data_IF_114609989137
#
_entry.id   IF_114609989137
#
_cell.length_a   1.000
_cell.length_b   1.000
_cell.length_c   1.000
_cell.angle_alpha   90.00
_cell.angle_beta   90.00
_cell.angle_gamma   90.00
#
_symmetry.space_group_name_H-M   'P 1'
#
loop_
_entity.id
_entity.type
_entity.pdbx_description
1 polymer ?
#
# COMPACT_ATOMS: atom_id res chain seq x y z
N UNK A 1 -34.03 -17.07 -67.10
CA UNK A 1 -32.77 -16.07 -66.81
C UNK A 1 -33.27 -15.29 -66.06
N UNK A 2 -32.94 -14.93 -64.95
CA UNK A 2 -33.10 -14.03 -63.89
C UNK A 2 -31.79 -13.03 -63.52
N UNK A 3 -31.92 -11.83 -63.67
CA UNK A 3 -30.71 -11.25 -63.68
C UNK A 3 -30.61 -11.29 -61.89
N UNK A 4 -29.54 -11.47 -61.45
CA UNK A 4 -29.37 -10.90 -59.51
C UNK A 4 -28.77 -9.81 -59.94
N UNK A 5 -29.03 -8.48 -59.28
CA UNK A 5 -28.33 -7.35 -59.92
C UNK A 5 -27.63 -7.58 -57.57
N UNK A 6 -26.00 -7.08 -58.13
CA UNK A 6 -25.06 -6.46 -56.94
C UNK A 6 -25.60 -5.42 -56.77
N UNK A 7 -25.49 -5.41 -55.44
CA UNK A 7 -25.28 -3.72 -54.42
C UNK A 7 -24.08 -3.95 -53.72
N UNK A 8 -23.02 -2.56 -54.19
CA UNK A 8 -22.10 -2.80 -53.34
C UNK A 8 -22.41 -2.16 -51.93
N UNK A 9 -22.18 -2.45 -50.86
CA UNK A 9 -21.76 -2.22 -49.24
C UNK A 9 -20.54 -1.05 -49.25
N UNK A 10 -21.80 0.02 -49.53
CA UNK A 10 -20.54 1.13 -48.55
C UNK A 10 -20.24 1.19 -47.40
N UNK A 11 -19.30 0.64 -46.93
CA UNK A 11 -18.43 0.52 -45.52
C UNK A 11 -17.89 1.60 -45.03
N UNK A 12 -18.89 2.31 -44.61
CA UNK A 12 -18.62 3.94 -43.52
C UNK A 12 -17.92 3.68 -42.83
N UNK A 13 -16.41 3.90 -42.54
CA UNK A 13 -15.12 3.92 -41.56
C UNK A 13 -15.67 5.00 -40.58
N UNK A 14 -16.08 5.31 -39.90
CA UNK A 14 -16.30 5.92 -38.77
C UNK A 14 -14.72 5.68 -38.07
N UNK A 15 -13.74 6.30 -38.38
CA UNK A 15 -12.46 7.02 -37.58
C UNK A 15 -13.31 8.15 -36.55
N UNK A 16 -13.79 7.19 -35.21
CA UNK A 16 -13.83 7.83 -33.89
C UNK A 16 -12.24 7.98 -33.48
N UNK A 17 -11.55 8.98 -33.75
CA UNK A 17 -10.38 9.78 -32.75
C UNK A 17 -10.54 9.98 -30.93
N UNK A 18 -10.74 8.82 -30.48
CA UNK A 18 -10.61 8.86 -29.03
C UNK A 18 -8.59 8.84 -28.50
N UNK A 19 -8.32 10.32 -28.75
CA UNK A 19 -6.85 9.99 -28.25
C UNK A 19 -7.08 11.43 -27.32
N UNK A 20 -8.02 12.67 -26.93
CA UNK A 20 -7.54 13.84 -26.22
C UNK A 20 -8.33 13.57 -24.97
N UNK A 21 -9.35 13.14 -24.69
CA UNK A 21 -10.03 13.47 -23.79
C UNK A 21 -9.97 12.55 -22.18
N UNK A 22 -9.21 11.66 -22.35
CA UNK A 22 -9.20 10.25 -21.32
C UNK A 22 -7.68 11.07 -20.52
N UNK A 23 -6.57 11.54 -21.15
CA UNK A 23 -5.48 12.41 -20.64
C UNK A 23 -5.27 13.40 -19.88
N UNK A 24 -6.42 14.15 -20.26
CA UNK A 24 -6.66 15.41 -19.91
C UNK A 24 -7.42 15.35 -18.39
N UNK A 25 -8.67 14.29 -18.62
CA UNK A 25 -9.26 13.98 -17.63
C UNK A 25 -8.35 13.44 -15.95
N UNK A 26 -7.69 12.14 -16.68
CA UNK A 26 -6.85 11.49 -15.74
C UNK A 26 -5.86 12.69 -14.88
N UNK A 27 -4.75 12.99 -15.67
CA UNK A 27 -4.29 14.25 -15.05
C UNK A 27 -4.90 15.33 -14.32
N UNK A 28 -5.38 15.66 -14.53
CA UNK A 28 -6.96 16.60 -13.96
C UNK A 28 -7.22 15.72 -12.28
N UNK A 29 -7.46 14.90 -12.16
CA UNK A 29 -7.89 13.76 -11.15
C UNK A 29 -6.07 13.56 -10.50
N UNK A 30 -5.37 13.50 -10.49
CA UNK A 30 -3.88 12.78 -9.87
C UNK A 30 -3.51 14.46 -9.71
N UNK A 31 -3.78 15.32 -10.96
CA UNK A 31 -2.42 16.37 -10.30
C UNK A 31 -2.67 17.20 -8.65
N UNK A 32 -4.30 17.07 -8.45
CA UNK A 32 -4.41 17.97 -7.50
C UNK A 32 -3.86 17.14 -6.04
N UNK A 33 -4.27 15.55 -5.93
CA UNK A 33 -3.36 14.91 -5.46
C UNK A 33 -1.73 15.10 -4.92
N UNK A 34 -1.09 15.61 -5.95
CA UNK A 34 0.32 15.54 -6.53
C UNK A 34 0.82 16.99 -6.32
N UNK A 35 -0.55 18.26 -5.71
CA UNK A 35 -0.02 19.60 -5.69
C UNK A 35 1.10 19.91 -5.17
N UNK A 36 2.23 20.93 -5.29
CA UNK A 36 3.29 21.20 -4.59
C UNK A 36 2.37 21.94 -4.03
N UNK A 37 2.82 22.40 -2.28
CA UNK A 37 2.30 22.80 -1.44
C UNK A 37 2.23 24.40 -2.00
N UNK A 38 1.08 24.94 -1.77
CA UNK A 38 0.84 26.54 -1.26
C UNK A 38 1.09 26.93 0.09
N UNK A 39 1.83 27.18 0.45
CA UNK A 39 2.27 28.15 1.48
C UNK A 39 1.09 29.06 1.53
N UNK A 40 0.26 29.23 2.65
CA UNK A 40 -0.73 30.41 3.10
C UNK A 40 -0.13 30.35 4.41
N UNK A 41 0.59 31.14 4.44
CA UNK A 41 1.48 31.27 6.37
C UNK A 41 -0.28 31.79 7.06
N UNK A 42 -0.39 31.42 7.84
CA UNK A 42 -1.08 31.40 9.54
C UNK A 42 -0.65 31.53 10.53
N UNK A 43 0.14 32.62 11.12
CA UNK A 43 0.61 32.34 12.77
C UNK A 43 -0.56 32.29 13.36
N UNK A 44 -1.03 31.13 13.45
CA UNK A 44 -1.90 30.75 14.88
C UNK A 44 -0.97 29.82 15.41
N UNK A 45 -0.93 29.97 17.02
CA UNK A 45 -0.53 28.82 18.28
C UNK A 45 -0.99 27.65 17.64
N UNK A 46 0.17 26.72 17.38
CA UNK A 46 -0.14 25.11 16.97
C UNK A 46 -0.98 24.55 18.09
N UNK A 47 -2.44 24.28 18.28
CA UNK A 47 -3.17 23.27 18.29
C UNK A 47 -2.65 22.28 17.45
N UNK A 48 -2.54 20.95 18.46
CA UNK A 48 -1.86 20.18 17.82
C UNK A 48 -3.37 19.26 16.97
N UNK A 49 -3.42 19.53 15.51
CA UNK A 49 -4.34 19.61 15.11
C UNK A 49 -4.22 17.91 14.58
N UNK A 50 -5.24 17.48 15.28
CA UNK A 50 -6.02 15.72 15.33
C UNK A 50 -5.17 15.00 13.60
N UNK A 51 -4.56 14.18 13.77
CA UNK A 51 -4.80 13.78 12.09
C UNK A 51 -5.92 13.32 11.60
N UNK A 52 -6.57 13.71 10.80
CA UNK A 52 -7.94 12.97 10.20
C UNK A 52 -8.02 11.49 10.13
N UNK A 53 -7.19 10.97 9.79
CA UNK A 53 -7.11 9.34 9.87
C UNK A 53 -7.05 8.48 11.16
N UNK A 54 -6.51 9.38 12.27
CA UNK A 54 -7.24 8.72 13.56
C UNK A 54 -8.46 9.03 14.34
N UNK A 55 -9.83 7.75 13.90
CA UNK A 55 -10.53 8.15 14.45
C UNK A 55 -11.01 8.31 15.79
N UNK A 56 -12.02 9.20 16.20
CA UNK A 56 -11.98 9.37 17.61
C UNK A 56 -12.85 7.64 18.20
N UNK A 57 -12.26 7.69 19.28
CA UNK A 57 -13.22 6.79 20.04
C UNK A 57 -14.80 6.98 20.80
N UNK A 58 -15.30 6.33 20.14
CA UNK A 58 -16.89 6.59 20.49
C UNK A 58 -17.18 5.45 21.59
N UNK A 59 -17.34 6.79 22.46
CA UNK A 59 -17.46 5.68 24.19
C UNK A 59 -19.42 5.34 24.19
N UNK A 60 -19.75 5.34 23.08
CA UNK A 60 -21.13 4.73 23.42
C UNK A 60 -21.51 3.89 22.76
N UNK A 61 -20.66 3.55 21.96
CA UNK A 61 -20.21 1.67 21.11
C UNK A 61 -19.83 0.82 22.44
N UNK A 62 -20.10 -0.41 22.63
CA UNK A 62 -20.57 -1.23 24.04
C UNK A 62 -19.21 -1.97 23.39
N UNK A 63 -18.44 -1.99 23.79
CA UNK A 63 -16.74 -2.88 23.49
C UNK A 63 -17.09 -4.08 24.69
N UNK A 64 -16.58 -4.96 24.41
CA UNK A 64 -15.98 -6.20 25.01
C UNK A 64 -15.29 -6.02 25.55
N UNK A 65 -15.42 -6.17 27.22
CA UNK A 65 -14.17 -5.93 28.17
C UNK A 65 -12.94 -7.07 28.18
N UNK A 66 -11.93 -7.02 28.35
CA UNK A 66 -10.80 -7.99 28.09
C UNK A 66 -10.79 -8.90 27.02
N UNK A 67 -11.28 -8.28 25.75
CA UNK A 67 -11.45 -8.30 24.32
C UNK A 67 -9.03 -8.43 24.53
N UNK A 68 -9.24 -9.76 23.65
CA UNK A 68 -8.10 -10.16 22.97
C UNK A 68 -8.06 -9.84 21.53
N UNK A 69 -7.14 -9.22 21.12
CA UNK A 69 -6.92 -9.40 19.38
C UNK A 69 -5.81 -9.92 19.11
N UNK A 70 -5.83 -10.44 18.37
CA UNK A 70 -4.56 -11.39 17.69
C UNK A 70 -4.50 -10.44 16.33
N UNK A 71 -3.21 -10.12 16.48
CA UNK A 71 -2.35 -9.62 15.06
C UNK A 71 -1.90 -10.34 14.30
N UNK A 72 -1.73 -10.79 13.16
CA UNK A 72 -0.68 -11.42 12.16
C UNK A 72 -0.41 -10.76 10.75
N UNK A 73 0.66 -10.44 10.89
CA UNK A 73 0.97 -9.34 9.61
C UNK A 73 2.19 -9.79 9.18
N UNK A 74 2.26 -9.82 7.57
CA UNK A 74 3.63 -10.22 6.76
C UNK A 74 4.68 -10.31 7.65
N UNK A 75 5.28 -9.19 8.16
CA UNK A 75 6.74 -9.12 8.70
C UNK A 75 6.10 -8.52 10.00
N UNK A 76 7.31 -9.03 10.60
CA UNK A 76 7.46 -7.95 12.28
C UNK A 76 8.67 -7.28 11.99
N UNK A 77 9.63 -7.08 11.19
CA UNK A 77 10.85 -6.12 11.09
C UNK A 77 10.45 -5.15 10.04
N UNK A 78 11.15 -4.22 10.31
CA UNK A 78 11.27 -2.96 9.04
C UNK A 78 10.45 -1.64 9.28
N UNK A 79 10.65 -0.70 8.77
CA UNK A 79 10.38 0.38 9.38
C UNK A 79 8.83 0.85 9.47
N UNK A 80 8.28 -0.15 8.13
CA UNK A 80 6.76 0.35 7.74
C UNK A 80 5.41 -0.43 8.89
N UNK A 81 6.45 -1.67 9.55
CA UNK A 81 5.57 -2.72 10.36
C UNK A 81 5.87 -2.55 11.45
N UNK A 82 6.99 -1.70 11.87
CA UNK A 82 6.90 -1.14 13.07
C UNK A 82 6.15 0.11 13.55
N UNK A 83 5.74 0.85 12.21
CA UNK A 83 4.80 1.73 12.31
C UNK A 83 3.39 1.57 12.58
N UNK A 84 2.93 0.57 11.96
CA UNK A 84 1.91 -0.19 12.07
C UNK A 84 1.64 -0.72 13.43
N UNK A 85 2.70 -1.44 13.52
CA UNK A 85 2.70 -1.53 15.48
C UNK A 85 2.50 -1.05 16.10
N UNK A 86 3.10 0.34 15.98
CA UNK A 86 2.83 0.98 17.03
C UNK A 86 1.36 1.98 17.19
N UNK A 87 0.93 2.50 15.54
CA UNK A 87 -0.36 2.74 15.39
C UNK A 87 -1.32 1.88 16.36
N UNK A 88 -1.27 0.60 16.08
CA UNK A 88 -1.83 -0.63 16.74
C UNK A 88 -1.97 -0.11 18.54
N UNK A 89 -0.69 -0.04 18.96
CA UNK A 89 -0.40 -0.24 20.16
C UNK A 89 -0.74 1.15 21.09
N UNK A 90 -1.46 2.14 19.91
CA UNK A 90 -1.59 3.62 20.47
C UNK A 90 -3.28 3.07 20.90
N UNK A 91 -3.67 2.59 19.37
CA UNK A 91 -5.54 2.35 19.59
C UNK A 91 -5.78 1.58 20.78
N UNK A 92 -4.94 0.85 21.36
CA UNK A 92 -5.11 -0.39 22.26
C UNK A 92 -5.19 0.42 23.44
N UNK A 93 -4.09 1.40 23.68
CA UNK A 93 -3.93 2.44 24.90
C UNK A 93 -4.81 3.48 25.01
N UNK A 94 -5.52 3.75 23.53
CA UNK A 94 -6.46 4.65 23.77
C UNK A 94 -7.81 4.51 23.84
N UNK A 95 -8.23 3.31 23.75
CA UNK A 95 -9.22 2.78 23.78
C UNK A 95 -9.27 2.27 25.52
N UNK A 96 -8.54 1.57 25.86
CA UNK A 96 -8.21 1.18 27.26
C UNK A 96 -8.95 1.99 28.56
N UNK A 97 -8.07 3.39 27.74
CA UNK A 97 -8.04 4.61 28.52
C UNK A 97 -9.45 5.74 28.63
N UNK A 98 -9.87 5.57 27.23
CA UNK A 98 -11.39 6.32 26.73
C UNK A 98 -12.61 5.56 27.64
N UNK A 99 -12.55 4.12 27.68
CA UNK A 99 -13.52 3.15 28.15
C UNK A 99 -13.20 2.70 29.74
N UNK A 100 -12.13 3.56 30.43
CA UNK A 100 -11.54 2.99 31.92
C UNK A 100 -11.20 1.65 32.15
N UNK A 101 -10.75 1.20 31.02
CA UNK A 101 -10.45 -0.59 31.71
C UNK A 101 -9.02 -0.75 31.97
N UNK A 102 -9.51 -1.31 33.02
CA UNK A 102 -8.08 -1.81 34.33
C UNK A 102 -8.23 -3.63 34.36
N UNK A 103 -6.42 -4.07 34.91
CA UNK A 103 -6.46 -5.16 34.67
C UNK A 103 -6.89 -6.06 33.91
N UNK A 104 -7.79 -7.01 34.00
CA UNK A 104 -8.12 -7.87 33.50
C UNK A 104 -9.41 -7.44 32.58
N UNK A 105 -10.10 -6.57 32.64
CA UNK A 105 -10.93 -5.25 31.76
C UNK A 105 -9.75 -5.36 30.50
N UNK A 106 -8.74 -4.80 31.00
CA UNK A 106 -8.37 -4.17 29.55
C UNK A 106 -7.89 -4.91 28.35
N UNK A 107 -8.68 -4.38 27.27
CA UNK A 107 -8.26 -4.97 25.99
C UNK A 107 -6.47 -5.00 25.24
N UNK A 108 -6.46 -6.42 24.94
CA UNK A 108 -5.07 -6.65 25.01
C UNK A 108 -4.83 -6.72 23.23
N UNK A 109 -3.59 -7.15 23.01
CA UNK A 109 -2.85 -7.40 21.84
C UNK A 109 -1.68 -8.45 21.77
N UNK A 110 -1.71 -9.09 20.76
CA UNK A 110 -0.39 -10.00 19.85
C UNK A 110 -0.65 -9.06 18.97
N UNK A 111 1.63 -9.22 18.77
CA UNK A 111 1.72 -8.87 17.42
C UNK A 111 2.60 -9.91 17.01
N UNK A 112 2.50 -10.98 15.86
CA UNK A 112 2.84 -11.95 15.46
C UNK A 112 3.11 -11.88 14.10
N UNK A 113 4.05 -12.86 13.24
CA UNK A 113 4.08 -12.69 11.67
C UNK A 113 5.96 -13.39 11.40
N UNK A 114 5.76 -13.33 9.93
CA UNK A 114 7.36 -14.00 10.03
C UNK A 114 8.12 -12.92 9.85
N UNK A 115 9.40 -13.35 10.40
CA UNK A 115 10.78 -12.04 9.72
C UNK A 115 11.01 -11.41 8.35
N UNK A 116 10.55 -12.32 7.33
CA UNK A 116 10.65 -12.27 6.05
C UNK A 116 9.12 -11.98 5.11
N UNK A 117 8.62 -11.34 4.63
CA UNK A 117 7.26 -11.39 3.80
C UNK A 117 7.11 -12.34 2.63
N UNK A 118 8.20 -12.76 2.54
CA UNK A 118 8.10 -14.38 1.46
C UNK A 118 7.57 -15.45 2.36
N UNK A 119 8.05 -15.50 3.78
CA UNK A 119 7.49 -16.45 4.49
C UNK A 119 5.98 -16.91 4.35
N UNK A 120 5.86 -17.41 3.66
CA UNK A 120 4.09 -17.82 3.75
C UNK A 120 3.78 -19.13 3.96
N UNK A 121 4.62 -19.61 4.34
CA UNK A 121 4.07 -21.08 5.41
C UNK A 121 4.26 -20.65 7.18
N UNK A 122 5.31 -20.27 7.61
CA UNK A 122 5.52 -19.55 8.58
C UNK A 122 3.99 -19.00 8.78
N UNK A 123 3.83 -17.63 8.20
CA UNK A 123 2.78 -16.90 8.43
C UNK A 123 1.21 -18.27 8.60
N UNK A 124 1.13 -19.10 7.73
CA UNK A 124 0.02 -20.11 7.48
C UNK A 124 0.00 -20.58 8.65
N UNK A 125 1.01 -21.08 9.68
CA UNK A 125 1.47 -21.54 10.77
C UNK A 125 1.22 -20.96 11.94
N UNK A 126 1.81 -20.04 12.01
CA UNK A 126 1.39 -18.58 13.05
C UNK A 126 -0.52 -18.67 13.29
N UNK A 127 -0.98 -18.29 12.61
CA UNK A 127 -2.14 -18.31 12.15
C UNK A 127 -3.25 -19.48 12.70
N UNK A 128 -2.37 -20.60 12.32
CA UNK A 128 -3.01 -21.81 13.04
C UNK A 128 -2.86 -21.66 15.09
N UNK A 129 -1.91 -21.61 14.74
CA UNK A 129 -1.67 -21.71 16.27
C UNK A 129 -2.49 -20.59 17.24
N UNK A 130 -2.55 -19.05 16.52
CA UNK A 130 -2.91 -17.87 17.11
C UNK A 130 -4.84 -18.50 16.78
N UNK A 131 -5.42 -19.08 16.13
CA UNK A 131 -6.90 -19.82 16.16
C UNK A 131 -6.69 -20.52 17.53
N UNK A 132 -5.79 -21.48 17.47
CA UNK A 132 -5.68 -22.35 18.24
C UNK A 132 -6.22 -21.39 20.17
N UNK A 133 -5.53 -20.19 20.05
CA UNK A 133 -5.49 -19.80 21.52
C UNK A 133 -6.93 -18.92 21.43
N UNK A 134 -7.80 -19.19 20.53
CA UNK A 134 -9.10 -18.54 20.76
C UNK A 134 -9.02 -17.13 20.89
N UNK A 135 -8.58 -16.05 19.88
CA UNK A 135 -8.54 -14.50 20.18
C UNK A 135 -10.28 -14.30 20.15
N UNK A 136 -10.80 -12.95 20.40
CA UNK A 136 -11.73 -12.49 20.18
C UNK A 136 -12.11 -11.81 18.75
N UNK A 137 -10.95 -11.55 18.07
CA UNK A 137 -10.92 -11.08 16.44
C UNK A 137 -9.29 -11.44 16.35
N UNK A 138 -9.04 -11.21 14.46
CA UNK A 138 -8.14 -12.35 14.40
C UNK A 138 -7.80 -10.66 13.24
N UNK A 139 -6.69 -10.00 13.18
CA UNK A 139 -6.42 -9.27 12.11
C UNK A 139 -5.45 -9.91 11.18
N UNK A 140 -5.47 -9.74 10.02
CA UNK A 140 -4.38 -10.53 9.42
C UNK A 140 -4.21 -9.32 8.03
N UNK A 141 -2.56 -9.43 7.65
CA UNK A 141 -2.22 -9.08 6.07
C UNK A 141 -1.71 -10.08 5.39
N UNK A 142 -2.37 -10.35 4.43
CA UNK A 142 -2.09 -11.36 3.76
C UNK A 142 -0.63 -11.31 3.09
N UNK A 143 0.36 -12.53 3.02
CA UNK A 143 1.72 -12.28 2.73
C UNK A 143 1.34 -12.88 1.02
N UNK A 144 0.24 -13.77 0.92
CA UNK A 144 -0.01 -14.49 -0.40
C UNK A 144 -1.81 -14.61 -0.51
N UNK A 145 -2.61 -14.19 -1.27
CA UNK A 145 -3.81 -13.83 -1.29
C UNK A 145 -4.88 -15.10 -1.23
N UNK A 146 -3.89 -16.05 -1.45
CA UNK A 146 -4.88 -17.70 -1.82
C UNK A 146 -4.92 -18.67 -0.39
N UNK A 147 -3.26 -18.46 -0.23
CA UNK A 147 -2.73 -19.21 0.89
C UNK A 147 -3.50 -19.44 2.06
N UNK A 148 -4.55 -18.66 2.98
CA UNK A 148 -4.86 -18.31 3.68
C UNK A 148 -6.83 -18.80 3.94
N UNK A 149 -7.24 -19.47 2.56
CA UNK A 149 -8.19 -20.61 2.52
C UNK A 149 -8.95 -21.05 3.65
N UNK A 150 -8.05 -21.76 4.08
CA UNK A 150 -8.18 -23.07 5.44
C UNK A 150 -8.09 -22.17 6.83
N UNK A 151 -7.22 -21.06 7.27
CA UNK A 151 -7.42 -20.64 8.46
C UNK A 151 -8.46 -19.82 8.18
N UNK A 152 -8.90 -19.10 7.37
CA UNK A 152 -10.16 -17.73 7.51
C UNK A 152 -11.02 -19.07 7.42
N UNK A 153 -11.70 -20.11 7.13
CA UNK A 153 -12.41 -20.95 7.46
C UNK A 153 -12.59 -21.59 8.74
N UNK A 154 -11.58 -21.82 9.24
CA UNK A 154 -11.44 -22.20 10.73
C UNK A 154 -11.60 -21.90 11.50
N UNK A 155 -11.15 -19.71 11.20
CA UNK A 155 -11.23 -18.79 12.07
C UNK A 155 -13.08 -18.81 12.39
N UNK A 156 -13.71 -18.64 10.85
CA UNK A 156 -15.34 -18.77 11.10
C UNK A 156 -15.61 -19.65 11.60
N UNK A 157 -15.65 -20.73 11.41
CA UNK A 157 -15.97 -22.11 12.49
C UNK A 157 -15.62 -21.82 13.92
N UNK A 158 -14.81 -20.95 14.42
CA UNK A 158 -14.54 -21.07 15.54
C UNK A 158 -15.36 -19.91 15.88
N UNK A 159 -16.22 -19.27 15.05
CA UNK A 159 -16.81 -17.82 15.51
C UNK A 159 -15.74 -16.42 15.36
N UNK A 160 -14.69 -16.67 14.78
CA UNK A 160 -13.64 -15.00 15.51
C UNK A 160 -13.23 -14.39 14.06
N UNK A 161 -14.11 -13.14 14.25
CA UNK A 161 -14.54 -12.36 13.64
C UNK A 161 -12.80 -11.97 12.39
N UNK A 162 -12.97 -11.74 11.61
CA UNK A 162 -11.67 -11.27 11.12
C UNK A 162 -11.54 -9.89 10.13
N UNK A 163 -10.19 -9.42 10.57
CA UNK A 163 -9.94 -8.13 9.87
C UNK A 163 -8.90 -7.65 8.82
N UNK A 164 -8.86 -8.11 7.56
CA UNK A 164 -8.45 -7.82 6.97
C UNK A 164 -7.43 -6.10 6.96
N UNK A 165 -5.88 -6.26 6.77
CA UNK A 165 -4.94 -4.81 6.72
C UNK A 165 -4.06 -5.06 5.88
N UNK A 166 -3.60 -3.61 5.39
CA UNK A 166 -2.38 -3.22 4.69
C UNK A 166 -2.54 -4.24 2.85
N UNK A 167 -3.05 -5.94 3.42
CA UNK A 167 -3.49 -6.61 2.04
C UNK A 167 -4.45 -7.98 2.33
N UNK A 168 -5.18 -8.15 1.52
CA UNK A 168 -6.54 -8.45 1.69
C UNK A 168 -6.06 -9.85 1.43
N UNK A 169 -7.03 -10.83 1.28
CA UNK A 169 -7.22 -12.15 0.72
C UNK A 169 -7.90 -12.23 -0.62
N UNK A 170 -8.22 -13.03 -1.42
CA UNK A 170 -8.84 -13.40 -2.72
C UNK A 170 -10.56 -13.42 -2.54
N UNK A 171 -10.66 -13.91 -1.54
CA UNK A 171 -12.49 -13.92 -1.10
C UNK A 171 -12.60 -12.97 0.11
N UNK A 172 -12.56 -12.21 -0.23
CA UNK A 172 -13.23 -10.66 0.90
C UNK A 172 -14.14 -11.04 1.79
N UNK A 173 -15.07 -11.90 1.34
CA UNK A 173 -16.29 -12.30 1.91
C UNK A 173 -15.57 -12.73 3.32
N UNK A 174 -14.55 -13.45 3.45
CA UNK A 174 -13.95 -14.24 4.88
C UNK A 174 -13.88 -13.23 5.83
N UNK A 175 -13.47 -11.94 5.43
CA UNK A 175 -13.29 -10.43 6.08
C UNK A 175 -14.35 -9.86 6.21
N UNK A 176 -14.37 -9.55 7.86
CA UNK A 176 -15.48 -8.26 8.18
C UNK A 176 -15.36 -7.27 7.75
N UNK A 177 -13.87 -6.90 7.60
CA UNK A 177 -13.40 -5.29 7.17
C UNK A 177 -12.18 -5.25 6.49
N UNK A 178 -11.95 -4.54 5.69
CA UNK A 178 -10.46 -4.31 5.22
C UNK A 178 -9.86 -2.64 5.26
N UNK A 179 -8.54 -2.76 5.82
CA UNK A 179 -7.82 -1.12 6.10
C UNK A 179 -6.54 -1.27 5.38
N UNK A 180 -6.42 -0.67 4.50
CA UNK A 180 -5.07 -0.40 3.77
C UNK A 180 -4.99 0.96 3.13
N UNK A 181 -3.92 1.07 2.40
CA UNK A 181 -3.51 1.84 1.55
C UNK A 181 -4.12 1.72 0.06
N UNK A 182 -4.79 2.77 -0.52
CA UNK A 182 -4.88 2.72 -1.93
C UNK A 182 -3.89 2.29 -2.93
N UNK A 183 -4.03 0.91 -3.39
CA UNK A 183 -2.93 0.32 -3.54
C UNK A 183 -2.33 0.67 -5.57
N UNK A 184 -3.44 1.07 -6.00
CA UNK A 184 -3.87 1.00 -7.43
C UNK A 184 -3.53 2.39 -7.53
N UNK A 185 -3.89 3.20 -6.57
CA UNK A 185 -3.30 4.71 -6.63
C UNK A 185 -2.07 5.35 -6.23
N UNK A 186 -1.45 4.37 -5.89
CA UNK A 186 0.01 4.27 -5.36
C UNK A 186 0.92 3.98 -6.81
N UNK A 187 0.87 2.85 -7.54
CA UNK A 187 1.20 2.77 -8.95
C UNK A 187 0.78 3.95 -9.81
N UNK A 188 -0.36 4.83 -10.03
CA UNK A 188 -0.75 5.33 -10.66
C UNK A 188 0.01 6.53 -10.62
N UNK A 189 0.20 7.18 -9.06
CA UNK A 189 0.79 8.13 -9.20
C UNK A 189 2.52 8.05 -9.55
N UNK A 190 2.88 7.17 -9.09
CA UNK A 190 4.37 6.54 -9.38
C UNK A 190 4.69 6.18 -10.96
N UNK A 191 3.60 6.14 -11.65
CA UNK A 191 3.81 6.15 -13.25
C UNK A 191 3.75 7.41 -13.49
N UNK A 192 2.91 8.58 -12.95
CA UNK A 192 2.57 9.73 -12.97
C UNK A 192 4.03 10.24 -13.57
N UNK A 193 4.29 10.50 -11.81
CA UNK A 193 6.06 10.62 -11.61
C UNK A 193 7.47 10.84 -12.40
N UNK A 194 7.63 9.10 -12.44
CA UNK A 194 8.43 8.25 -13.46
C UNK A 194 8.37 8.95 -14.52
N UNK A 195 7.04 8.69 -15.57
CA UNK A 195 7.02 9.23 -16.69
C UNK A 195 7.37 11.12 -16.92
N UNK A 196 6.95 11.94 -15.70
CA UNK A 196 7.38 13.42 -15.94
C UNK A 196 8.74 13.41 -15.57
N UNK A 197 9.53 12.73 -14.67
CA UNK A 197 11.09 13.28 -14.85
C UNK A 197 11.54 12.62 -15.41
N UNK A 198 11.37 11.39 -16.23
CA UNK A 198 12.01 10.84 -17.83
C UNK A 198 11.28 11.75 -18.79
N UNK A 199 11.44 12.71 -18.59
CA UNK A 199 10.45 13.39 -20.25
C UNK A 199 9.42 12.93 -21.06
N UNK A 200 8.73 12.21 -20.49
CA UNK A 200 7.46 11.41 -21.20
C UNK A 200 7.91 10.42 -22.43
N UNK A 201 9.15 9.93 -22.66
CA UNK A 201 9.66 9.50 -23.26
C UNK A 201 10.86 8.16 -22.72
N UNK A 202 10.85 6.74 -23.11
CA UNK A 202 12.24 6.49 -23.34
C UNK A 202 11.76 4.57 -22.15
N UNK A 203 12.82 3.96 -21.68
CA UNK A 203 12.55 3.08 -21.17
C UNK A 203 12.69 2.88 -19.65
N UNK A 204 11.41 2.02 -19.38
CA UNK A 204 11.46 1.53 -17.67
C UNK A 204 10.73 -0.04 -17.02
N UNK A 205 11.95 -0.26 -15.80
CA UNK A 205 11.68 -1.36 -15.29
C UNK A 205 10.81 -1.28 -13.94
N UNK A 206 10.02 -2.16 -13.78
CA UNK A 206 9.54 -2.29 -12.38
C UNK A 206 10.02 -3.50 -11.59
N UNK A 207 10.54 -3.35 -10.41
CA UNK A 207 11.42 -4.28 -9.34
C UNK A 207 10.19 -4.42 -8.23
N UNK A 208 9.92 -5.68 -8.04
CA UNK A 208 8.48 -5.70 -7.58
C UNK A 208 9.06 -6.81 -6.33
N UNK A 209 8.16 -6.74 -5.61
CA UNK A 209 8.17 -7.78 -4.09
C UNK A 209 7.46 -9.09 -4.62
N UNK A 210 6.35 -9.72 -3.94
CA UNK A 210 5.80 -10.72 -4.09
C UNK A 210 4.59 -10.80 -5.09
N UNK A 211 4.45 -11.15 -5.82
CA UNK A 211 3.34 -11.00 -7.07
C UNK A 211 1.81 -11.24 -6.73
N UNK A 212 2.35 -12.42 -5.81
CA UNK A 212 0.65 -13.15 -5.20
C UNK A 212 0.41 -12.01 -4.06
N UNK A 213 1.02 -10.92 -3.59
CA UNK A 213 0.55 -9.95 -2.49
C UNK A 213 -0.65 -9.15 -2.81
N UNK A 214 -1.49 -8.70 -2.48
CA UNK A 214 -2.47 -7.59 -3.38
C UNK A 214 -1.94 -6.55 -3.24
N UNK A 215 -1.44 -5.70 -2.58
CA UNK A 215 -0.88 -4.68 -2.81
C UNK A 215 0.07 -4.48 -3.44
N UNK A 216 0.90 -5.64 -3.75
CA UNK A 216 1.86 -5.53 -4.99
C UNK A 216 1.43 -5.78 -6.05
N UNK A 217 0.27 -6.49 -6.42
CA UNK A 217 -0.88 -6.73 -7.77
C UNK A 217 -1.44 -5.16 -7.86
N UNK A 218 -2.12 -4.46 -7.08
CA UNK A 218 -2.64 -3.47 -7.29
C UNK A 218 -1.78 -2.16 -7.54
N UNK A 219 -0.14 -2.07 -7.20
CA UNK A 219 0.74 -1.30 -7.58
C UNK A 219 0.97 -1.41 -8.88
N UNK A 220 1.72 -2.92 -9.05
CA UNK A 220 2.05 -2.82 -10.49
C UNK A 220 0.94 -2.79 -11.26
N UNK A 221 -0.39 -3.23 -11.20
CA UNK A 221 -1.26 -2.80 -12.22
C UNK A 221 -1.70 -1.48 -12.29
N UNK A 222 -1.68 -0.76 -11.42
CA UNK A 222 -2.00 0.88 -11.30
C UNK A 222 -0.92 1.43 -12.31
N UNK A 223 0.60 1.10 -11.95
CA UNK A 223 1.34 1.56 -12.91
C UNK A 223 1.30 1.18 -14.02
N UNK A 224 1.44 0.15 -14.45
CA UNK A 224 1.33 -0.80 -15.49
C UNK A 224 -0.07 0.11 -16.78
N UNK A 225 -1.21 0.03 -16.07
CA UNK A 225 -1.98 0.73 -16.76
C UNK A 225 -1.95 2.22 -16.94
N UNK A 226 -1.52 2.87 -15.87
CA UNK A 226 -1.40 4.47 -15.88
C UNK A 226 -0.19 4.69 -17.29
N UNK A 227 0.83 4.43 -16.98
CA UNK A 227 1.94 4.78 -18.13
C UNK A 227 1.59 4.20 -19.55
N UNK A 228 0.53 3.77 -19.79
CA UNK A 228 -0.08 3.75 -20.85
C UNK A 228 -0.57 4.85 -21.72
N UNK A 229 -0.56 5.97 -20.80
CA UNK A 229 -1.02 7.48 -21.38
C UNK A 229 0.13 8.31 -21.84
N UNK A 230 1.53 7.27 -21.55
CA UNK A 230 2.38 8.09 -22.41
C UNK A 230 2.95 6.86 -23.17
N UNK A 231 2.95 6.59 -24.50
CA UNK A 231 3.23 5.98 -25.73
C UNK A 231 4.17 5.69 -26.14
N UNK A 232 5.26 6.96 -25.63
CA UNK A 232 6.74 6.81 -26.31
C UNK A 232 7.43 6.31 -24.72
N UNK A 233 7.15 5.74 -23.84
CA UNK A 233 7.71 4.84 -22.41
C UNK A 233 7.11 3.36 -23.08
N UNK A 234 8.67 2.71 -22.96
CA UNK A 234 8.64 1.02 -22.77
C UNK A 234 8.55 1.14 -21.80
N UNK A 235 7.88 -0.15 -20.88
CA UNK A 235 8.09 -0.68 -19.72
C UNK A 235 8.89 -1.86 -20.12
N UNK A 236 10.19 -2.11 -19.98
CA UNK A 236 11.30 -3.47 -20.79
C UNK A 236 10.90 -4.74 -20.10
N UNK A 237 11.14 -4.76 -18.13
CA UNK A 237 10.69 -5.65 -17.56
C UNK A 237 10.06 -5.77 -16.23
N UNK A 238 9.47 -6.67 -16.03
CA UNK A 238 8.81 -6.50 -14.76
C UNK A 238 9.49 -7.81 -13.90
N UNK A 239 10.13 -7.67 -12.63
CA UNK A 239 10.65 -8.63 -12.03
C UNK A 239 10.19 -8.73 -10.60
N UNK A 240 9.49 -9.54 -10.24
CA UNK A 240 8.91 -9.78 -8.81
C UNK A 240 10.01 -10.96 -7.87
N UNK A 241 10.47 -10.41 -6.81
CA UNK A 241 11.38 -11.15 -6.14
C UNK A 241 11.10 -12.02 -5.43
N UNK A 242 9.57 -13.01 -5.33
CA UNK A 242 9.37 -14.73 -5.53
C UNK A 242 9.56 -15.58 -6.72
N UNK A 243 9.81 -14.73 -8.13
CA UNK A 243 10.23 -15.33 -8.77
C UNK A 243 11.64 -15.74 -9.65
N UNK A 244 12.58 -15.13 -8.43
CA UNK A 244 13.95 -15.23 -8.37
C UNK A 244 14.41 -15.64 -7.97
N UNK A 245 15.77 -16.23 -7.40
CA UNK A 245 16.36 -17.04 -6.44
C UNK A 245 17.37 -15.54 -5.97
N UNK A 246 17.33 -14.65 -6.54
CA UNK A 246 18.43 -13.39 -6.13
C UNK A 246 18.06 -12.13 -6.76
N UNK A 247 17.22 -11.56 -6.25
CA UNK A 247 16.86 -9.85 -6.58
C UNK A 247 17.71 -9.42 -7.11
N UNK A 248 19.22 -9.05 -6.48
CA UNK A 248 19.99 -8.19 -6.81
C UNK A 248 20.89 -8.80 -7.71
N UNK A 249 20.78 -10.01 -8.04
CA UNK A 249 21.61 -10.76 -9.62
C UNK A 249 20.45 -10.55 -10.51
N UNK A 250 19.14 -10.13 -10.23
CA UNK A 250 18.05 -10.31 -11.26
C UNK A 250 18.27 -8.60 -11.60
N UNK A 251 18.18 -7.60 -10.67
CA UNK A 251 18.23 -6.27 -11.05
C UNK A 251 19.32 -6.08 -12.08
N UNK A 252 20.83 -6.64 -11.68
CA UNK A 252 21.69 -6.44 -11.96
C UNK A 252 21.79 -6.77 -13.75
N UNK A 253 20.97 -7.83 -13.89
CA UNK A 253 20.68 -8.41 -15.25
C UNK A 253 19.79 -7.78 -16.08
N UNK A 254 18.88 -7.30 -15.43
CA UNK A 254 18.15 -6.30 -16.32
C UNK A 254 18.86 -4.78 -16.68
N UNK A 255 19.55 -4.48 -15.66
CA UNK A 255 21.06 -3.15 -16.11
C UNK A 255 21.38 -3.38 -17.25
N UNK A 256 21.90 -4.75 -16.84
CA UNK A 256 22.78 -4.99 -18.52
C UNK A 256 22.25 -5.14 -19.09
N UNK A 257 21.47 -6.09 -19.29
CA UNK A 257 20.38 -6.24 -20.60
C UNK A 257 19.81 -5.09 -21.23
N UNK A 258 20.07 -3.54 -20.28
CA UNK A 258 18.77 -1.96 -20.61
C UNK A 258 20.16 -1.42 -20.62
N UNK A 259 20.98 -1.23 -20.92
CA UNK A 259 22.03 -0.14 -20.62
C UNK A 259 21.40 1.52 -21.04
N UNK A 260 20.25 0.94 -21.22
CA UNK A 260 19.95 2.76 -22.11
C UNK A 260 18.90 3.01 -21.12
N UNK A 261 18.42 2.29 -19.75
CA UNK A 261 17.34 2.32 -19.04
C UNK A 261 16.93 3.84 -18.37
N UNK A 262 15.95 4.31 -18.65
CA UNK A 262 15.55 5.70 -18.02
C UNK A 262 14.98 5.53 -16.85
N UNK A 263 14.13 5.23 -16.41
CA UNK A 263 13.63 5.04 -14.84
C UNK A 263 13.63 3.67 -14.25
N UNK A 264 13.14 3.24 -13.01
CA UNK A 264 12.95 2.05 -12.33
C UNK A 264 11.55 2.55 -11.34
N UNK A 265 11.04 1.78 -11.41
CA UNK A 265 9.87 1.57 -10.47
C UNK A 265 10.34 0.35 -9.17
N UNK A 266 10.30 0.95 -7.79
CA UNK A 266 10.61 -0.11 -7.00
C UNK A 266 9.23 -0.01 -5.84
N UNK A 267 8.35 -1.00 -6.24
CA UNK A 267 7.08 -0.70 -5.32
C UNK A 267 6.87 -1.14 -4.18
N UNK A 268 7.92 -1.31 -3.40
CA UNK A 268 8.02 -1.38 -1.60
C UNK A 268 9.38 -0.84 -1.22
N UNK A 269 9.62 -0.58 0.13
CA UNK A 269 10.60 -0.14 0.70
C UNK A 269 11.37 -1.29 0.85
N UNK A 270 12.21 -2.87 1.15
CA UNK A 270 12.71 -3.59 0.75
C UNK A 270 13.36 -3.37 -0.16
N UNK A 271 12.28 -3.95 -1.51
CA UNK A 271 13.12 -3.15 -3.21
C UNK A 271 13.80 -2.10 -3.46
N UNK A 272 13.38 -1.19 -2.76
CA UNK A 272 13.87 0.69 -3.07
C UNK A 272 15.22 0.45 -2.08
N UNK A 273 15.09 -0.36 -0.89
CA UNK A 273 16.30 -0.19 -0.10
C UNK A 273 17.49 -1.06 -1.03
N UNK A 274 17.20 -1.97 -1.05
CA UNK A 274 17.82 -2.69 -2.00
C UNK A 274 18.50 -1.85 -3.31
N UNK A 275 17.85 -1.38 -4.06
CA UNK A 275 17.63 -0.96 -5.19
C UNK A 275 19.14 0.41 -4.77
N UNK A 276 18.98 0.80 -3.87
CA UNK A 276 19.50 2.13 -3.37
C UNK A 276 21.14 1.31 -2.86
N UNK A 277 21.27 0.23 -2.49
CA UNK A 277 22.38 -0.09 -1.65
C UNK A 277 23.05 -0.71 -3.01
N UNK A 278 23.10 -1.12 -4.12
CA UNK A 278 23.34 -1.25 -5.32
C UNK A 278 24.19 -0.24 -6.15
N UNK A 279 23.19 1.05 -5.89
CA UNK A 279 23.78 2.24 -6.46
C UNK A 279 24.34 3.35 -5.87
N UNK A 280 24.74 3.11 -4.19
CA UNK A 280 24.99 3.80 -3.27
C UNK A 280 27.16 4.12 -3.58
N UNK A 281 27.65 3.47 -4.54
CA UNK A 281 29.15 3.88 -4.68
C UNK A 281 29.05 4.52 -6.34
N UNK A 282 27.52 5.04 -7.08
CA UNK A 282 27.61 5.88 -8.26
C UNK A 282 27.91 7.05 -8.43
N UNK A 283 28.31 7.64 -8.60
CA UNK A 283 28.44 9.27 -8.40
C UNK A 283 27.44 10.38 -9.22
N UNK A 284 26.92 9.28 -10.00
CA UNK A 284 26.23 9.94 -11.49
C UNK A 284 25.34 8.30 -12.05
N UNK A 285 23.67 8.26 -11.41
CA UNK A 285 22.84 7.14 -12.32
C UNK A 285 22.21 8.29 -12.57
N UNK A 286 22.38 8.06 -14.12
CA UNK A 286 20.90 8.38 -14.57
C UNK A 286 19.79 7.85 -15.10
N UNK A 287 19.50 6.88 -14.17
CA UNK A 287 18.39 6.23 -14.31
C UNK A 287 17.75 7.17 -13.47
N UNK A 288 16.23 7.43 -13.55
CA UNK A 288 15.25 8.08 -13.18
C UNK A 288 14.87 6.92 -11.49
N UNK A 289 14.93 6.78 -10.36
CA UNK A 289 13.94 6.23 -9.31
C UNK A 289 13.16 7.22 -8.50
N UNK A 290 11.51 5.71 -8.66
CA UNK A 290 10.33 6.72 -8.15
C UNK A 290 10.48 5.19 -6.99
N UNK A 291 9.85 5.43 -5.69
CA UNK A 291 9.82 4.63 -5.08
C UNK A 291 8.62 4.30 -4.35
N UNK A 292 8.17 3.51 -3.46
CA UNK A 292 7.27 3.17 -2.40
C UNK A 292 7.91 3.36 -0.95
N UNK A 293 6.86 4.05 0.22
CA UNK A 293 7.35 4.10 1.41
C UNK A 293 7.95 5.11 1.59
N UNK A 294 8.56 5.65 3.40
CA UNK A 294 9.76 6.66 2.89
C UNK A 294 10.70 6.36 4.16
N UNK A 295 11.40 5.04 3.73
CA UNK A 295 12.28 4.84 4.62
C UNK A 295 13.34 6.05 4.89
N UNK A 296 13.86 5.65 6.31
CA UNK A 296 15.05 6.68 6.58
C UNK A 296 16.33 6.97 5.37
N UNK A 297 16.37 5.69 4.95
CA UNK A 297 17.27 5.74 3.24
C UNK A 297 16.93 6.13 2.25
N UNK A 298 15.74 5.89 2.07
CA UNK A 298 14.83 6.62 0.60
C UNK A 298 14.84 8.25 0.99
N UNK A 299 14.71 8.48 2.40
CA UNK A 299 14.28 10.12 2.57
C UNK A 299 16.06 10.74 2.30
N UNK A 300 16.80 9.68 3.16
CA UNK A 300 18.79 10.35 2.42
C UNK A 300 19.03 10.34 1.22
N UNK A 301 17.87 9.62 0.18
CA UNK A 301 17.92 9.07 -1.28
C UNK A 301 17.99 10.55 -1.79
N UNK A 302 16.28 10.84 -1.73
CA UNK A 302 15.53 12.02 -1.82
C UNK A 302 16.47 13.18 -1.72
N UNK A 303 16.87 13.55 -0.20
CA UNK A 303 17.70 15.19 0.07
C UNK A 303 19.28 15.05 -1.28
N UNK A 304 20.09 13.66 -1.24
CA UNK A 304 20.73 13.40 -2.06
C UNK A 304 20.68 13.49 -3.62
N UNK A 305 19.60 13.37 -4.50
CA UNK A 305 18.51 13.53 -5.75
C UNK A 305 19.52 12.24 -6.21
N UNK A 306 19.36 10.95 -5.39
CA UNK A 306 19.50 9.61 -5.93
C UNK A 306 18.39 8.70 -6.05
N UNK A 307 16.99 9.50 -5.54
CA UNK A 307 15.82 9.32 -5.31
C UNK A 307 15.15 10.82 -5.61
N UNK A 308 13.50 10.59 -6.81
CA UNK A 308 13.33 11.35 -7.35
C UNK A 308 11.99 11.89 -6.50
N UNK A 309 11.65 10.46 -5.52
CA UNK A 309 10.76 10.77 -4.39
C UNK A 309 9.57 9.67 -4.46
N UNK A 310 9.27 9.48 -3.25
CA UNK A 310 8.49 8.20 -2.80
C UNK A 310 6.87 8.52 -2.85
N UNK A 311 5.91 7.63 -2.69
CA UNK A 311 4.75 7.29 -2.90
C UNK A 311 4.31 6.61 -1.57
N UNK A 312 4.24 7.52 -0.52
CA UNK A 312 4.01 7.31 1.11
C UNK A 312 3.04 7.10 1.14
N UNK A 313 2.72 5.61 2.21
CA UNK A 313 1.55 5.02 2.65
C UNK A 313 1.34 5.62 4.39
N UNK A 314 0.54 5.59 4.80
CA UNK A 314 0.25 5.91 6.23
C UNK A 314 0.53 4.30 7.13
N UNK A 315 0.79 3.75 7.61
CA UNK A 315 1.34 3.02 8.13
C UNK A 315 0.90 2.98 9.44
N UNK A 316 0.64 4.11 10.71
CA UNK A 316 0.42 4.08 11.67
C UNK A 316 -1.09 4.62 12.00
N UNK A 317 -1.44 5.10 11.31
CA UNK A 317 -2.83 5.20 10.94
C UNK A 317 -3.34 4.19 10.32
N UNK A 318 -3.13 3.25 9.47
CA UNK A 318 -3.79 2.21 8.99
C UNK A 318 -3.52 0.91 10.06
N UNK A 319 -2.61 0.80 11.30
CA UNK A 319 -2.29 0.07 11.93
C UNK A 319 -3.79 0.82 13.08
N UNK A 320 -3.70 1.82 13.46
CA UNK A 320 -4.86 2.28 14.70
C UNK A 320 -6.18 1.97 13.66
N UNK A 321 -6.49 2.56 13.04
CA UNK A 321 -7.77 2.29 12.42
C UNK A 321 -7.96 0.76 12.38
N UNK A 322 -7.27 -0.21 11.70
CA UNK A 322 -7.33 -1.59 11.72
C UNK A 322 -7.62 -1.98 13.38
N UNK A 323 -7.23 -1.57 14.45
CA UNK A 323 -7.65 -2.57 15.76
C UNK A 323 -8.89 -1.65 16.12
N UNK A 324 -8.89 -0.24 15.82
CA UNK A 324 -10.55 0.19 16.42
C UNK A 324 -11.65 -0.48 15.51
N UNK A 325 -11.47 -0.85 14.22
CA UNK A 325 -12.43 -1.63 13.07
C UNK A 325 -12.40 -3.19 13.70
N UNK A 326 -11.62 -3.84 14.00
CA UNK A 326 -11.46 -5.01 14.79
C UNK A 326 -12.37 -5.06 16.29
N UNK A 327 -12.28 -3.92 17.12
CA UNK A 327 -13.12 -4.43 18.13
C UNK A 327 -14.29 -3.78 17.80
N UNK A 328 -14.95 -3.32 16.69
CA UNK A 328 -16.74 -2.85 16.83
C UNK A 328 -16.94 -3.61 15.87
N UNK A 329 -16.16 -4.87 15.55
CA UNK A 329 -16.50 -6.31 15.30
C UNK A 329 -17.09 -7.08 16.16
N UNK A 330 -16.45 -6.90 16.98
CA UNK A 330 -16.78 -7.71 18.59
C UNK A 330 -18.19 -7.14 19.63
N UNK A 331 -18.61 -5.98 18.69
CA UNK A 331 -19.41 -5.59 19.72
C UNK A 331 -20.70 -5.88 19.41
N UNK A 332 -21.96 -5.55 20.36
CA UNK A 332 -23.14 -6.29 19.79
C UNK A 332 -23.59 -5.85 18.14
N UNK A 333 -24.47 -6.73 17.71
CA UNK A 333 -24.58 -6.16 15.72
C UNK A 333 -25.60 -5.34 16.12
N UNK A 334 -26.51 -4.81 16.81
CA UNK A 334 -27.30 -3.34 16.61
C UNK A 334 -26.54 -2.45 17.32
N UNK A 335 -25.20 -2.01 17.59
CA UNK A 335 -24.74 -0.91 18.01
C UNK A 335 -23.53 0.46 17.05
N UNK A 336 -22.98 -0.39 15.86
CA UNK A 336 -22.20 -0.30 15.08
C UNK A 336 -21.92 -0.42 13.45
N UNK A 337 -22.28 0.53 12.22
CA UNK A 337 -22.07 0.61 11.52
C UNK A 337 -20.54 0.57 10.95
N UNK A 338 -19.57 -0.33 10.76
CA UNK A 338 -18.41 -1.06 9.73
C UNK A 338 -18.55 -0.74 8.75
N UNK A 339 -17.69 0.56 7.97
CA UNK A 339 -16.83 0.61 6.89
C UNK A 339 -16.62 -0.83 6.19
N UNK A 340 -16.72 -1.52 5.18
CA UNK A 340 -16.31 -2.88 5.04
C UNK A 340 -14.62 -2.48 4.44
N UNK A 341 -14.80 -1.75 3.26
CA UNK A 341 -13.46 -1.53 2.90
C UNK A 341 -13.27 0.10 3.18
N UNK A 342 -11.55 0.23 3.45
CA UNK A 342 -11.62 1.85 3.46
C UNK A 342 -10.01 1.79 3.20
N UNK A 343 -9.96 2.63 2.07
CA UNK A 343 -8.59 3.34 1.34
C UNK A 343 -8.10 4.10 1.58
N UNK A 344 -6.77 3.99 2.58
CA UNK A 344 -6.05 5.42 2.98
C UNK A 344 -5.45 5.94 1.31
N UNK A 345 -5.75 7.19 1.09
CA UNK A 345 -4.79 7.52 -0.02
C UNK A 345 -3.61 7.70 0.61
N UNK A 346 -2.62 7.60 -0.15
CA UNK A 346 -1.35 7.96 -0.58
C UNK A 346 -0.43 9.26 -0.83
N UNK A 347 0.85 9.39 -0.14
CA UNK A 347 1.05 10.88 -0.35
C UNK A 347 2.16 10.79 -1.19
N UNK A 348 2.50 11.86 -2.56
CA UNK A 348 3.73 11.93 -2.83
C UNK A 348 4.58 12.66 -2.13
N UNK A 349 5.94 12.39 -1.66
CA UNK A 349 6.86 12.90 -0.90
C UNK A 349 8.44 13.06 -1.94
N UNK A 350 8.74 14.52 -2.15
CA UNK A 350 9.95 14.48 -2.92
C UNK A 350 10.22 15.60 -2.12
N UNK A 351 11.98 16.13 -2.89
CA UNK A 351 12.40 17.02 -2.07
C UNK A 351 11.97 18.66 -1.88
N UNK A 352 10.89 18.83 -2.41
CA UNK A 352 10.27 20.42 -2.71
C UNK A 352 9.52 19.81 -1.43
N UNK A 353 9.15 18.58 -0.96
CA UNK A 353 8.17 19.07 0.56
C UNK A 353 8.28 18.00 1.55
N UNK A 354 9.68 17.09 1.47
CA UNK A 354 10.33 16.26 2.70
C UNK A 354 10.52 16.82 3.83
N UNK A 355 10.66 17.97 3.92
CA UNK A 355 10.88 18.44 5.23
C UNK A 355 9.92 19.65 5.67
N UNK A 356 8.96 19.75 4.89
CA UNK A 356 7.64 20.33 5.23
C UNK A 356 6.81 19.22 6.61
N UNK A 357 6.55 19.84 7.79
CA UNK A 357 6.49 19.47 8.79
C UNK A 357 4.67 18.74 8.43
N UNK A 358 4.16 19.07 7.87
CA UNK A 358 3.05 18.52 7.28
C UNK A 358 2.77 17.20 6.55
N UNK A 359 3.89 16.21 6.03
CA UNK A 359 3.95 15.42 5.74
C UNK A 359 5.43 14.56 6.80
N UNK A 360 5.11 14.67 8.30
CA UNK A 360 5.76 14.26 9.37
C UNK A 360 5.07 12.87 9.17
N UNK A 361 4.12 12.61 9.20
CA UNK A 361 3.30 10.96 9.25
C UNK A 361 3.21 10.58 8.29
N UNK A 362 3.99 11.02 7.30
CA UNK A 362 4.29 10.37 5.90
C UNK A 362 5.82 9.58 5.78
N UNK A 363 6.72 10.15 6.96
CA UNK A 363 7.89 9.88 7.18
C UNK A 363 8.28 8.50 7.96
N UNK A 364 8.81 7.74 7.90
CA UNK A 364 8.91 6.76 8.88
C UNK A 364 10.20 6.33 9.72
N UNK A 365 11.08 7.11 9.87
CA UNK A 365 12.10 7.21 10.41
C UNK A 365 11.97 8.71 11.40
N UNK A 366 11.77 8.16 12.29
CA UNK A 366 11.59 9.33 13.49
C UNK A 366 12.73 9.17 15.06
#
# INVERSE_FOLDING_TARGET
MKKVAVIPAVVLAALCTFTGCKKEEVEKVIAPLVSDGQTTESTEEAQEEKDPLIPEIDTSVELQAGSRVAVVSKSTSGEFWGLVKKGMEQAIADVNEAYGFKKEDQVTMTFEGASDEKDVESQVNTIDAVIAENPDVLCVSASDMDSLQAQLEAAKENGIPVVAFDSGVTDSKMVRAFRGTDNTRVGEIAAYRLATAIGKMGKVAVFSAQEKTQSIQERVSGFTNYITNYPDIEVVEIVYQDQVDDMTAAIQEVLDKYPQLDGVFCDNADIADLYLDMKKDETKDSIVMVGVDATAKQQEAIRNSKEVGVVSQQPYAMGYQTIWTALLTTAPKKSVEIKRNVRIDPAWIDSSNIDDPTYSSHLYAN
#
